data_IF_056097914968
#
_entry.id   IF_056097914968
#
_cell.length_a   1.000
_cell.length_b   1.000
_cell.length_c   1.000
_cell.angle_alpha   90.00
_cell.angle_beta   90.00
_cell.angle_gamma   90.00
#
_symmetry.space_group_name_H-M   'P 1'
#
loop_
_entity.id
_entity.type
_entity.pdbx_description
1 polymer ?
#
# COMPACT_ATOMS: atom_id res chain seq x y z
N UNK A 1 27.18 -23.87 64.74
CA UNK A 1 28.27 -24.39 64.11
C UNK A 1 28.26 -24.01 62.65
N UNK A 2 28.71 -22.73 62.16
CA UNK A 2 29.10 -22.07 60.88
C UNK A 2 30.31 -22.52 60.22
N UNK A 3 30.57 -23.46 59.02
CA UNK A 3 31.75 -24.35 58.47
C UNK A 3 31.55 -23.15 57.51
N UNK A 4 32.50 -22.66 57.17
CA UNK A 4 33.55 -21.46 56.04
C UNK A 4 34.14 -22.61 54.67
N UNK A 5 33.56 -22.62 53.63
CA UNK A 5 34.25 -23.28 53.21
C UNK A 5 36.10 -22.81 52.56
N UNK A 6 36.18 -24.14 52.14
CA UNK A 6 37.91 -24.29 52.01
C UNK A 6 38.61 -23.20 50.83
N UNK A 7 39.32 -22.42 50.71
CA UNK A 7 40.17 -22.15 49.65
C UNK A 7 41.13 -22.98 48.85
N UNK A 8 40.41 -22.92 47.41
CA UNK A 8 41.66 -23.81 46.33
C UNK A 8 42.56 -23.05 46.12
N UNK A 9 43.68 -24.01 45.78
CA UNK A 9 44.78 -23.68 45.37
C UNK A 9 45.13 -23.58 43.88
N UNK A 10 45.77 -23.04 43.13
CA UNK A 10 46.45 -22.89 42.22
C UNK A 10 46.67 -23.70 41.81
N UNK A 11 46.41 -23.96 39.98
CA UNK A 11 47.52 -25.31 39.74
C UNK A 11 48.74 -24.76 39.23
N UNK A 12 49.47 -25.00 39.18
CA UNK A 12 50.96 -24.41 38.78
C UNK A 12 51.18 -25.12 37.62
N UNK A 13 51.39 -24.29 36.36
CA UNK A 13 51.91 -24.90 35.37
C UNK A 13 53.13 -25.44 35.74
N UNK A 14 54.14 -26.83 34.46
CA UNK A 14 54.87 -26.29 33.33
C UNK A 14 54.35 -27.91 33.17
N UNK A 15 54.59 -28.84 32.16
CA UNK A 15 55.21 -29.51 31.33
C UNK A 15 54.81 -29.76 29.71
N UNK A 16 55.96 -29.99 29.02
CA UNK A 16 55.87 -29.94 27.87
C UNK A 16 56.06 -31.29 27.32
N UNK A 17 55.50 -32.15 26.43
CA UNK A 17 55.59 -32.99 25.87
C UNK A 17 55.19 -33.28 24.18
N UNK A 18 55.53 -33.09 22.93
CA UNK A 18 55.30 -33.21 21.53
C UNK A 18 55.11 -34.71 21.74
N UNK A 19 53.99 -35.09 20.77
CA UNK A 19 53.39 -36.48 20.16
C UNK A 19 51.95 -36.96 20.88
N UNK A 20 50.91 -36.55 20.31
CA UNK A 20 49.56 -37.54 20.60
C UNK A 20 49.43 -36.48 19.08
N UNK A 21 49.17 -37.44 18.13
CA UNK A 21 47.86 -37.11 16.69
C UNK A 21 46.36 -37.28 16.97
N UNK A 22 45.76 -36.33 17.19
CA UNK A 22 44.31 -36.45 17.89
C UNK A 22 43.31 -37.45 17.53
N UNK A 23 42.99 -38.43 18.39
CA UNK A 23 41.74 -39.35 17.63
C UNK A 23 40.92 -38.87 16.98
N UNK A 24 40.36 -39.60 16.15
CA UNK A 24 39.15 -39.35 15.04
C UNK A 24 37.73 -38.79 15.66
N UNK A 25 37.86 -37.46 15.37
CA UNK A 25 36.57 -37.06 15.83
C UNK A 25 35.61 -37.42 15.66
N UNK A 26 34.24 -37.31 16.68
CA UNK A 26 33.09 -37.93 16.59
C UNK A 26 32.70 -37.08 15.56
N UNK A 27 31.43 -37.47 14.42
CA UNK A 27 30.79 -36.43 13.11
C UNK A 27 30.42 -35.50 14.21
N UNK A 28 30.68 -34.33 14.07
CA UNK A 28 30.10 -33.18 14.49
C UNK A 28 28.36 -33.02 14.54
N UNK A 29 27.89 -33.42 15.18
CA UNK A 29 26.23 -33.52 14.99
C UNK A 29 25.65 -32.13 14.89
N UNK A 30 25.34 -32.07 13.39
CA UNK A 30 24.81 -30.31 12.91
C UNK A 30 23.78 -30.29 14.34
N UNK A 31 24.04 -29.14 14.95
CA UNK A 31 23.11 -28.76 15.89
C UNK A 31 22.18 -28.33 15.16
N UNK A 32 20.95 -29.35 15.03
CA UNK A 32 19.70 -29.26 14.80
C UNK A 32 19.23 -27.99 14.81
N UNK A 33 18.93 -26.88 13.46
CA UNK A 33 18.04 -25.70 13.73
C UNK A 33 16.78 -25.66 14.39
N UNK A 34 16.57 -25.33 15.46
CA UNK A 34 15.25 -25.30 16.28
C UNK A 34 13.81 -24.46 15.50
N UNK A 35 13.40 -24.90 14.98
CA UNK A 35 11.97 -24.85 14.22
C UNK A 35 11.21 -24.08 15.19
N UNK A 36 10.99 -22.72 14.81
CA UNK A 36 10.16 -22.02 15.90
C UNK A 36 8.55 -22.47 15.36
N UNK A 37 8.33 -22.98 14.54
CA UNK A 37 6.84 -23.00 14.15
C UNK A 37 6.56 -23.87 13.55
N UNK A 38 6.03 -25.16 13.83
CA UNK A 38 5.82 -26.29 13.59
C UNK A 38 4.48 -25.89 12.68
N UNK A 39 4.30 -26.91 11.28
CA UNK A 39 2.83 -27.10 10.58
C UNK A 39 1.68 -27.21 10.94
N UNK A 40 0.58 -27.55 10.70
CA UNK A 40 -0.87 -27.31 10.95
C UNK A 40 -0.42 -29.00 11.35
N UNK A 41 -0.28 -29.78 10.06
CA UNK A 41 -0.41 -31.16 9.89
C UNK A 41 0.48 -31.70 11.06
N UNK A 42 1.57 -31.29 11.33
CA UNK A 42 2.84 -31.86 12.26
C UNK A 42 1.87 -31.37 13.52
N UNK A 43 1.76 -30.47 13.64
CA UNK A 43 0.81 -30.22 14.93
C UNK A 43 -0.47 -30.75 15.64
N UNK A 44 -1.06 -31.32 14.38
CA UNK A 44 -2.50 -32.15 14.92
C UNK A 44 -2.46 -33.90 14.99
N UNK A 45 -0.86 -33.76 14.29
CA UNK A 45 -0.92 -35.38 14.75
C UNK A 45 0.23 -35.68 15.61
N UNK A 46 0.97 -34.22 16.73
CA UNK A 46 1.73 -34.24 17.24
C UNK A 46 3.42 -35.13 16.91
N UNK A 47 3.64 -34.63 15.90
CA UNK A 47 4.81 -35.04 15.63
C UNK A 47 5.90 -34.20 14.94
N UNK A 48 7.27 -34.29 15.04
CA UNK A 48 8.23 -33.38 14.74
C UNK A 48 8.46 -32.99 13.21
N UNK A 49 8.23 -31.26 13.50
CA UNK A 49 7.78 -30.36 12.28
C UNK A 49 9.69 -30.49 11.86
N UNK A 50 10.14 -30.73 11.18
CA UNK A 50 11.70 -30.04 10.70
C UNK A 50 11.78 -28.58 9.32
N UNK A 51 10.26 -28.33 9.23
CA UNK A 51 10.02 -26.41 9.30
C UNK A 51 10.91 -26.38 8.17
N UNK A 52 11.01 -27.14 6.99
CA UNK A 52 11.03 -26.81 5.38
C UNK A 52 9.80 -26.42 4.71
N UNK A 53 10.02 -25.49 3.91
CA UNK A 53 9.12 -24.65 2.89
C UNK A 53 9.77 -24.97 1.47
N UNK A 54 8.54 -25.10 0.81
CA UNK A 54 7.29 -24.92 1.01
C UNK A 54 6.67 -25.86 1.54
N UNK A 55 6.88 -27.51 1.84
CA UNK A 55 6.39 -28.43 2.81
C UNK A 55 7.26 -29.24 3.64
N UNK A 56 7.33 -29.47 4.72
CA UNK A 56 8.23 -30.04 5.84
C UNK A 56 8.08 -31.60 5.35
N UNK A 57 9.49 -32.41 5.79
CA UNK A 57 9.45 -33.96 4.63
C UNK A 57 8.88 -34.66 5.49
N UNK A 58 8.06 -34.91 6.71
CA UNK A 58 7.04 -35.65 7.37
C UNK A 58 5.57 -35.40 6.42
N UNK A 59 5.37 -34.21 6.17
CA UNK A 59 4.16 -34.01 4.92
C UNK A 59 4.70 -34.90 3.54
N UNK A 60 5.76 -34.26 3.47
CA UNK A 60 6.25 -34.99 1.45
C UNK A 60 6.35 -36.32 1.40
N UNK A 61 6.65 -37.10 2.59
CA UNK A 61 6.81 -38.02 2.22
C UNK A 61 4.97 -38.95 2.61
N UNK A 62 4.39 -38.37 3.32
CA UNK A 62 3.10 -38.69 3.39
C UNK A 62 2.40 -37.76 2.52
N UNK A 63 2.52 -37.06 1.63
CA UNK A 63 1.55 -36.67 0.45
C UNK A 63 0.09 -35.26 1.24
N UNK A 64 0.83 -35.10 2.04
CA UNK A 64 -0.32 -34.36 2.82
C UNK A 64 -0.36 -32.72 2.53
N UNK A 65 -1.23 -31.96 2.54
CA UNK A 65 -1.06 -30.03 2.47
C UNK A 65 -0.18 -29.80 3.68
N UNK A 66 0.64 -29.00 3.58
CA UNK A 66 1.69 -28.45 4.50
C UNK A 66 1.29 -27.28 4.47
N UNK A 67 0.33 -26.86 5.72
CA UNK A 67 -0.02 -25.49 5.78
C UNK A 67 0.91 -24.64 7.02
N UNK A 68 1.56 -23.65 7.19
CA UNK A 68 1.83 -23.33 7.69
C UNK A 68 1.34 -22.08 8.66
N UNK A 69 0.57 -22.37 9.93
CA UNK A 69 -0.18 -21.16 10.22
C UNK A 69 0.96 -19.36 9.71
N UNK A 70 -0.27 -18.82 9.42
CA UNK A 70 0.51 -17.35 9.06
C UNK A 70 0.75 -16.63 10.07
N UNK A 71 1.84 -15.82 10.27
CA UNK A 71 2.51 -15.65 11.24
C UNK A 71 1.40 -14.70 12.00
N UNK A 72 0.29 -14.61 13.35
CA UNK A 72 -0.34 -14.06 14.56
C UNK A 72 0.26 -12.70 14.64
N UNK A 73 1.34 -12.46 13.94
CA UNK A 73 1.91 -11.11 14.08
C UNK A 73 1.83 -10.04 14.35
N UNK A 74 0.08 -10.01 14.21
CA UNK A 74 -0.23 -8.65 15.32
C UNK A 74 -1.23 -9.06 16.45
N UNK A 75 0.05 -8.57 17.59
CA UNK A 75 -0.95 -8.63 18.57
C UNK A 75 -2.51 -8.45 18.89
N UNK A 76 -2.91 -8.65 19.99
CA UNK A 76 -4.57 -7.88 19.78
C UNK A 76 -4.68 -6.86 20.15
N UNK A 77 -3.24 -6.03 20.55
CA UNK A 77 -3.37 -4.58 20.16
C UNK A 77 -3.29 -3.79 18.86
N UNK A 78 -2.00 -4.56 18.47
CA UNK A 78 -1.62 -4.18 16.74
C UNK A 78 -3.31 -4.62 15.93
N UNK A 79 -3.69 -4.89 16.30
CA UNK A 79 -5.01 -5.51 15.38
C UNK A 79 -6.41 -4.35 15.37
N UNK A 80 -6.45 -3.90 16.94
CA UNK A 80 -7.48 -2.69 17.71
C UNK A 80 -6.68 -1.83 16.81
N UNK A 81 -5.47 -1.55 17.24
CA UNK A 81 -5.19 -0.06 16.42
C UNK A 81 -5.01 -0.17 15.06
N UNK A 82 -5.05 -1.31 14.16
CA UNK A 82 -5.45 -1.01 13.19
C UNK A 82 -6.37 -0.91 12.33
N UNK A 83 -7.67 -1.64 13.17
CA UNK A 83 -9.05 -1.30 13.04
C UNK A 83 -9.49 -0.24 13.41
N UNK A 84 -8.99 0.99 14.68
CA UNK A 84 -9.01 2.15 14.77
C UNK A 84 -8.11 2.98 13.51
N UNK A 85 -7.23 2.98 13.17
CA UNK A 85 -6.52 3.55 12.16
C UNK A 85 -7.28 3.01 10.56
N UNK A 86 -8.20 2.14 10.31
CA UNK A 86 -8.61 2.00 9.29
C UNK A 86 -10.35 2.74 9.31
N UNK A 87 -10.81 2.71 10.34
CA UNK A 87 -11.86 3.30 10.71
C UNK A 87 -11.67 5.29 10.41
N UNK A 88 -10.75 5.64 10.74
CA UNK A 88 -10.14 6.87 10.78
C UNK A 88 -9.85 7.42 9.37
N UNK A 89 -9.12 6.61 8.14
CA UNK A 89 -8.87 6.69 7.58
C UNK A 89 -10.24 6.92 6.56
N UNK A 90 -11.29 5.93 6.45
CA UNK A 90 -12.20 5.37 5.92
C UNK A 90 -13.20 7.14 6.73
N UNK A 91 -13.44 7.60 7.46
CA UNK A 91 -13.73 9.22 8.05
C UNK A 91 -13.09 10.35 7.27
N UNK A 92 -11.63 10.06 7.07
CA UNK A 92 -10.90 11.26 5.87
C UNK A 92 -11.30 10.92 4.63
N UNK A 93 -11.71 9.80 4.51
CA UNK A 93 -12.01 9.64 2.89
C UNK A 93 -13.63 9.99 2.29
N UNK A 94 -14.53 9.61 3.67
CA UNK A 94 -15.58 10.41 3.36
C UNK A 94 -15.54 12.15 3.42
N UNK A 95 -15.11 12.28 4.01
CA UNK A 95 -14.60 14.18 4.12
C UNK A 95 -14.26 14.56 3.02
N UNK A 96 -13.31 14.08 2.05
CA UNK A 96 -12.84 14.33 1.20
C UNK A 96 -13.84 14.43 -0.15
N UNK A 97 -14.81 12.87 0.16
CA UNK A 97 -15.57 12.57 -1.33
C UNK A 97 -16.18 13.88 -1.05
N UNK A 98 -17.16 13.89 -0.28
CA UNK A 98 -18.21 14.91 -0.02
C UNK A 98 -17.16 16.73 -0.01
N UNK A 99 -16.16 17.15 -0.07
CA UNK A 99 -15.26 18.24 -0.61
C UNK A 99 -15.43 18.39 -1.79
N UNK A 100 -15.09 17.27 -2.52
CA UNK A 100 -15.17 16.55 -3.99
C UNK A 100 -16.01 16.85 -4.88
N UNK A 101 -17.42 16.86 -3.83
CA UNK A 101 -18.72 17.04 -5.02
C UNK A 101 -19.10 17.94 -4.58
N UNK A 102 -19.41 19.06 -3.40
CA UNK A 102 -19.42 20.01 -2.94
C UNK A 102 -20.12 21.16 -3.82
N UNK A 103 -20.60 22.27 -4.36
CA UNK A 103 -20.44 23.11 -5.20
C UNK A 103 -19.44 24.49 -4.65
N UNK A 104 -18.92 24.89 -5.23
CA UNK A 104 -18.04 25.82 -4.71
C UNK A 104 -17.80 26.66 -4.18
N UNK A 105 -19.01 27.38 -4.10
CA UNK A 105 -19.89 28.59 -2.77
C UNK A 105 -19.82 27.79 -1.52
N UNK A 106 -20.16 26.75 -1.53
CA UNK A 106 -20.49 25.52 -0.25
C UNK A 106 -19.22 25.74 0.30
N UNK A 107 -18.29 24.81 -0.32
CA UNK A 107 -16.05 24.97 -0.45
C UNK A 107 -15.82 25.61 0.41
N UNK A 108 -15.86 26.75 -0.47
CA UNK A 108 -15.70 28.39 0.46
C UNK A 108 -16.57 28.41 1.83
N UNK A 109 -16.96 28.17 1.98
CA UNK A 109 -17.60 28.50 3.39
C UNK A 109 -16.89 27.02 4.32
N UNK A 110 -17.04 25.90 3.70
CA UNK A 110 -16.64 24.81 4.45
C UNK A 110 -14.99 25.27 4.89
N UNK A 111 -14.50 25.52 3.79
CA UNK A 111 -12.71 26.32 4.22
C UNK A 111 -12.94 27.23 4.73
N UNK A 112 -13.87 28.67 4.96
CA UNK A 112 -13.70 28.90 6.29
C UNK A 112 -13.53 28.18 7.39
N UNK A 113 -14.43 27.47 7.53
CA UNK A 113 -14.99 26.98 8.89
C UNK A 113 -13.52 26.12 9.17
N UNK A 114 -12.80 25.75 8.31
CA UNK A 114 -11.81 24.75 8.88
C UNK A 114 -10.87 25.37 9.21
N UNK A 115 -10.42 26.48 8.41
CA UNK A 115 -9.56 27.80 9.01
C UNK A 115 -10.00 28.00 10.31
N UNK A 116 -10.97 28.06 10.65
CA UNK A 116 -11.55 28.48 11.97
C UNK A 116 -11.52 27.30 13.08
N UNK A 117 -11.96 26.31 12.62
CA UNK A 117 -11.99 25.50 13.50
C UNK A 117 -10.79 24.28 14.23
N UNK A 118 -11.09 24.27 15.79
CA UNK A 118 -9.87 23.45 16.07
C UNK A 118 -10.39 21.90 16.33
N UNK A 119 -11.49 21.16 16.13
CA UNK A 119 -11.66 20.38 16.05
C UNK A 119 -12.00 19.48 14.45
N UNK A 120 -11.66 18.12 14.14
CA UNK A 120 -11.96 17.45 12.74
C UNK A 120 -13.42 17.19 12.94
N UNK A 121 -13.61 16.36 14.11
CA UNK A 121 -15.22 15.62 14.04
C UNK A 121 -15.98 16.38 13.87
N UNK A 122 -16.11 17.73 14.76
CA UNK A 122 -17.00 18.80 14.52
C UNK A 122 -17.14 19.48 13.07
N UNK A 123 -16.46 19.19 12.53
CA UNK A 123 -16.81 19.67 11.04
C UNK A 123 -17.77 18.71 10.05
N UNK A 124 -17.49 17.38 10.58
CA UNK A 124 -17.68 16.21 9.89
C UNK A 124 -19.48 16.24 10.00
N UNK A 125 -19.75 16.43 11.11
CA UNK A 125 -21.14 16.02 12.04
C UNK A 125 -22.16 17.64 11.16
N UNK A 126 -21.51 18.66 11.01
CA UNK A 126 -21.84 20.31 10.52
C UNK A 126 -22.07 20.10 8.89
N UNK A 127 -20.87 19.17 8.38
CA UNK A 127 -21.30 19.01 6.56
C UNK A 127 -22.42 18.20 6.36
N UNK A 128 -22.70 16.81 7.61
CA UNK A 128 -23.51 15.96 7.29
C UNK A 128 -24.83 16.16 7.66
N UNK A 129 -25.07 17.32 8.92
CA UNK A 129 -26.27 18.29 8.72
C UNK A 129 -26.70 18.81 7.64
N UNK A 130 -25.62 19.21 6.88
CA UNK A 130 -26.35 20.83 5.92
C UNK A 130 -26.51 19.66 5.07
N UNK A 131 -26.14 18.78 4.64
CA UNK A 131 -25.99 17.20 2.94
C UNK A 131 -27.73 16.73 3.49
N UNK A 132 -28.74 17.02 4.83
CA UNK A 132 -29.67 16.73 4.93
C UNK A 132 -30.80 17.52 4.06
N UNK A 133 -30.48 18.66 3.95
CA UNK A 133 -31.67 19.84 3.11
C UNK A 133 -32.24 18.86 2.23
N UNK A 134 -33.66 18.60 2.15
CA UNK A 134 -34.47 18.50 0.16
C UNK A 134 -33.61 19.19 -0.27
N UNK A 135 -33.21 20.39 -0.49
CA UNK A 135 -32.59 20.99 -1.85
C UNK A 135 -31.52 20.03 -2.75
N UNK A 136 -30.66 19.43 -1.48
CA UNK A 136 -29.32 18.70 -1.90
C UNK A 136 -29.81 17.74 -3.40
N UNK A 137 -31.06 16.77 -2.61
CA UNK A 137 -31.33 15.57 -3.53
C UNK A 137 -31.39 15.97 -5.27
N UNK A 138 -32.18 17.08 -5.23
CA UNK A 138 -32.49 17.76 -6.32
C UNK A 138 -31.37 18.63 -7.15
N UNK A 139 -30.26 19.09 -6.79
CA UNK A 139 -29.45 19.48 -7.24
C UNK A 139 -28.34 18.60 -7.56
N UNK A 140 -28.43 17.36 -7.08
CA UNK A 140 -27.27 16.23 -7.45
C UNK A 140 -27.68 15.35 -8.47
N UNK A 141 -28.81 14.61 -8.76
CA UNK A 141 -28.93 14.33 -10.29
C UNK A 141 -28.81 15.21 -11.78
N UNK A 142 -29.16 16.64 -10.69
CA UNK A 142 -28.76 17.50 -12.06
C UNK A 142 -27.38 18.18 -12.48
N UNK A 143 -26.56 18.18 -11.30
CA UNK A 143 -25.15 18.75 -11.27
C UNK A 143 -24.36 17.67 -12.00
N UNK A 144 -24.63 16.16 -11.57
CA UNK A 144 -23.42 15.35 -11.89
C UNK A 144 -23.36 14.96 -13.29
N UNK A 145 -24.97 14.73 -13.56
CA UNK A 145 -25.45 14.39 -15.00
C UNK A 145 -25.25 15.53 -16.08
N UNK A 146 -25.22 16.97 -15.59
CA UNK A 146 -24.95 18.18 -16.64
C UNK A 146 -23.32 18.18 -16.72
N UNK A 147 -22.60 17.96 -15.51
CA UNK A 147 -21.38 18.14 -15.72
C UNK A 147 -20.64 17.07 -16.60
N UNK A 148 -21.21 16.22 -16.58
CA UNK A 148 -20.49 15.18 -17.44
C UNK A 148 -20.68 15.40 -18.60
N UNK A 149 -22.36 15.62 -19.07
CA UNK A 149 -22.87 15.68 -20.10
C UNK A 149 -22.10 17.26 -21.13
N UNK A 150 -22.02 18.15 -20.27
CA UNK A 150 -21.37 19.29 -20.85
C UNK A 150 -19.55 19.08 -21.17
N UNK A 151 -19.03 17.93 -20.36
CA UNK A 151 -17.66 18.05 -20.38
C UNK A 151 -17.59 16.66 -21.32
N UNK A 152 -18.66 15.84 -21.85
CA UNK A 152 -18.62 15.11 -22.80
C UNK A 152 -19.03 15.84 -24.45
N UNK A 153 -19.82 16.56 -24.05
CA UNK A 153 -19.63 17.49 -25.32
C UNK A 153 -18.70 18.68 -25.71
N UNK A 154 -18.28 18.85 -24.90
CA UNK A 154 -17.09 19.88 -24.98
C UNK A 154 -15.97 18.81 -25.64
N UNK A 155 -15.64 17.64 -25.47
CA UNK A 155 -14.79 16.90 -25.37
C UNK A 155 -15.00 16.13 -26.49
N UNK A 156 -16.26 16.39 -27.54
CA UNK A 156 -16.89 15.98 -28.38
C UNK A 156 -16.60 16.73 -29.63
N UNK A 157 -16.47 17.80 -29.22
CA UNK A 157 -16.43 19.11 -30.23
C UNK A 157 -14.98 19.31 -30.72
N UNK A 158 -13.94 19.26 -29.85
CA UNK A 158 -12.84 19.42 -29.10
C UNK A 158 -11.87 18.05 -30.38
N UNK A 159 -12.59 17.03 -30.24
CA UNK A 159 -12.23 15.97 -31.30
C UNK A 159 -12.40 16.37 -32.60
N UNK A 160 -13.47 16.89 -33.02
CA UNK A 160 -14.34 17.28 -33.92
C UNK A 160 -13.51 18.27 -34.70
N UNK A 161 -13.28 19.55 -34.18
CA UNK A 161 -12.66 20.35 -34.59
C UNK A 161 -11.02 20.49 -34.79
N UNK A 162 -10.20 19.73 -33.74
CA UNK A 162 -8.49 19.34 -33.72
C UNK A 162 -8.36 18.89 -34.60
N UNK A 163 -7.36 19.59 -35.45
CA UNK A 163 -6.24 18.89 -36.65
C UNK A 163 -5.65 17.95 -36.22
N UNK A 164 -5.27 17.24 -35.20
CA UNK A 164 -4.89 15.79 -34.76
C UNK A 164 -5.53 15.40 -33.85
N UNK A 165 -5.61 13.85 -34.15
CA UNK A 165 -6.22 12.90 -33.03
C UNK A 165 -5.46 11.92 -32.75
N UNK A 166 -5.28 12.43 -31.02
CA UNK A 166 -4.15 11.19 -30.50
C UNK A 166 -5.44 11.00 -28.77
N UNK A 167 -4.72 9.17 -28.50
CA UNK A 167 -6.02 8.84 -27.67
C UNK A 167 -4.59 9.61 -26.16
N UNK A 168 -5.87 9.95 -25.24
CA UNK A 168 -5.27 10.45 -24.03
C UNK A 168 -4.46 9.42 -23.35
N UNK A 169 -4.77 8.32 -23.76
CA UNK A 169 -3.84 7.04 -23.00
C UNK A 169 -2.49 6.22 -23.78
N UNK A 170 -1.83 6.30 -23.21
CA UNK A 170 -1.44 5.89 -21.69
C UNK A 170 -1.46 7.01 -20.83
N UNK A 171 -1.43 8.48 -21.83
CA UNK A 171 -0.29 9.40 -20.71
C UNK A 171 -1.14 10.57 -19.72
N UNK A 172 -2.61 10.14 -19.92
CA UNK A 172 -3.72 10.94 -18.81
C UNK A 172 -4.67 9.92 -18.91
N UNK A 173 -5.66 10.14 -17.74
CA UNK A 173 -6.73 9.21 -17.74
C UNK A 173 -8.24 10.59 -17.00
N UNK A 174 -7.38 11.85 -16.62
CA UNK A 174 -8.22 12.88 -16.28
C UNK A 174 -9.02 13.59 -17.56
N UNK A 175 -8.57 13.63 -18.86
CA UNK A 175 -9.65 14.20 -19.78
C UNK A 175 -9.80 13.31 -21.01
N UNK A 176 -10.65 13.17 -21.68
CA UNK A 176 -10.76 12.43 -23.21
C UNK A 176 -9.92 12.79 -24.46
N UNK A 177 -9.76 11.91 -25.09
CA UNK A 177 -9.22 12.05 -26.44
C UNK A 177 -9.48 13.44 -27.24
N UNK A 178 -10.77 14.15 -27.36
CA UNK A 178 -11.08 15.21 -27.56
C UNK A 178 -9.85 16.14 -27.45
N UNK A 179 -10.03 16.49 -26.07
CA UNK A 179 -9.49 17.61 -25.07
C UNK A 179 -7.85 17.08 -25.29
N UNK A 180 -7.42 16.17 -25.51
CA UNK A 180 -6.02 15.90 -25.85
C UNK A 180 -5.42 16.18 -27.21
N UNK A 181 -6.13 15.84 -27.44
CA UNK A 181 -6.05 16.18 -29.26
C UNK A 181 -6.27 17.78 -29.72
N UNK A 182 -7.33 18.28 -28.74
CA UNK A 182 -7.34 20.03 -29.37
C UNK A 182 -5.58 20.52 -28.42
N UNK A 183 -5.50 20.23 -27.25
CA UNK A 183 -3.92 20.62 -27.06
C UNK A 183 -2.71 20.22 -27.31
N UNK A 184 -2.80 18.86 -28.21
CA UNK A 184 -1.50 18.77 -28.73
C UNK A 184 -1.65 19.50 -29.86
N UNK A 185 -3.11 19.80 -30.90
CA UNK A 185 -3.33 20.52 -31.91
C UNK A 185 -2.50 22.04 -31.51
N UNK A 186 -2.76 22.72 -30.55
CA UNK A 186 -2.85 24.15 -30.06
C UNK A 186 -1.03 24.06 -29.95
N UNK A 187 -0.43 23.17 -29.38
CA UNK A 187 1.26 22.74 -28.92
C UNK A 187 1.78 23.35 -30.62
N UNK A 188 1.34 22.49 -31.54
CA UNK A 188 1.89 22.21 -33.00
C UNK A 188 1.38 23.20 -33.72
N UNK A 189 0.05 23.96 -33.20
CA UNK A 189 0.32 25.04 -34.42
C UNK A 189 1.02 26.37 -33.73
N UNK A 190 1.50 26.22 -32.55
CA UNK A 190 2.15 27.27 -31.97
C UNK A 190 3.93 27.00 -32.28
N UNK A 191 4.08 25.96 -32.53
CA UNK A 191 5.64 25.02 -32.66
C UNK A 191 5.81 25.67 -34.28
N UNK A 192 4.97 26.00 -34.85
CA UNK A 192 5.26 26.65 -36.57
C UNK A 192 5.59 27.82 -36.67
N UNK A 193 5.51 28.59 -35.12
CA UNK A 193 6.19 30.24 -35.09
C UNK A 193 8.08 30.02 -34.22
N UNK A 194 7.91 28.81 -34.40
CA UNK A 194 9.21 28.82 -33.73
C UNK A 194 10.20 28.54 -35.13
N UNK A 195 11.47 29.16 -35.29
CA UNK A 195 12.10 28.74 -36.33
C UNK A 195 13.16 27.35 -36.34
N UNK A 196 13.00 26.97 -35.15
CA UNK A 196 13.51 25.48 -34.79
C UNK A 196 12.49 24.81 -34.38
N UNK A 197 11.49 23.61 -34.95
CA UNK A 197 10.28 22.95 -34.06
C UNK A 197 11.71 21.65 -33.07
N UNK A 198 11.13 21.72 -31.82
CA UNK A 198 12.13 20.65 -30.66
C UNK A 198 11.26 19.54 -30.71
N UNK A 199 10.34 19.27 -31.25
CA UNK A 199 9.64 18.50 -30.98
C UNK A 199 9.29 17.44 -32.65
N UNK A 200 9.48 16.53 -32.99
CA UNK A 200 9.37 16.16 -34.11
C UNK A 200 8.04 16.06 -34.43
N UNK A 201 7.35 16.34 -34.92
CA UNK A 201 5.84 15.90 -35.30
C UNK A 201 5.38 14.60 -35.40
N UNK A 202 5.66 13.95 -36.64
CA UNK A 202 5.66 13.12 -37.35
C UNK A 202 6.16 11.37 -36.46
N UNK A 203 7.24 11.96 -35.24
CA UNK A 203 7.43 10.62 -34.88
C UNK A 203 6.70 10.98 -33.60
N UNK A 204 6.26 12.01 -32.44
CA UNK A 204 5.21 12.31 -31.97
C UNK A 204 4.08 11.80 -31.96
N UNK A 205 3.68 11.54 -33.25
CA UNK A 205 2.18 10.80 -33.51
C UNK A 205 1.96 9.60 -33.65
N UNK A 206 2.99 8.60 -33.91
CA UNK A 206 3.59 7.27 -34.00
C UNK A 206 3.47 6.62 -33.50
N UNK A 207 3.39 7.00 -32.02
CA UNK A 207 2.90 6.31 -30.30
C UNK A 207 1.39 6.18 -30.17
#
# INVERSE_FOLDING_TARGET
MKRHPRPLLAATTTDASPGRTPPPQPPQLFKRKAVSTACQVCRSRKVRCDGQRPSCAPCRQRNMPCEYPAPETTTPQLRDQLKLAKEENAKLYDFLHVVATLPRCEVDALLGKIRTATDPDSLLRLVKESSSSPLMRLGQDVADGIHDKQLRELDLEALRTSPFKVSARPWTMLAGDGLVSSLVSSFFAWDDAFAYPFVDREAFMRE
#
